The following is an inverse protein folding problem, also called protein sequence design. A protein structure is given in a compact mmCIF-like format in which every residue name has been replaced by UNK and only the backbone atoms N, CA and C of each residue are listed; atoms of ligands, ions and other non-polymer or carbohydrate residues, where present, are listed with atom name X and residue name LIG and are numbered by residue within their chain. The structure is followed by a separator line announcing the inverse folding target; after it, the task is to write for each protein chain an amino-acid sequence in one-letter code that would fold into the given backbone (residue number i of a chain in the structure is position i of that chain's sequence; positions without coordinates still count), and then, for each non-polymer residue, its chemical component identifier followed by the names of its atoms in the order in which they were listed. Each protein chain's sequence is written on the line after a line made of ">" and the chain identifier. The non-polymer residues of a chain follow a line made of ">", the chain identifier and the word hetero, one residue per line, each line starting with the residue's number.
data_IF_749027820413
#
_entry.id   IF_749027820413
#
_cell.length_a   1.000
_cell.length_b   1.000
_cell.length_c   1.000
_cell.angle_alpha   90.00
_cell.angle_beta   90.00
_cell.angle_gamma   90.00
#
_symmetry.space_group_name_H-M   'P 1'
#
loop_
_entity.id
_entity.type
_entity.pdbx_description
1 polymer ?
#
# COMPACT_ATOMS: atom_id res chain seq x y z
N UNK A 1 -14.60 59.61 -15.16
CA UNK A 1 -14.83 58.51 -14.26
C UNK A 1 -14.27 57.05 -14.40
N UNK A 2 -14.19 57.10 -16.24
CA UNK A 2 -13.11 55.90 -17.09
C UNK A 2 -12.07 55.48 -16.29
N UNK A 3 -11.00 56.05 -15.82
CA UNK A 3 -9.71 55.81 -15.52
C UNK A 3 -9.46 54.86 -13.89
N UNK A 4 -10.86 54.92 -13.13
CA UNK A 4 -10.75 54.11 -12.24
C UNK A 4 -11.94 52.98 -12.52
N UNK A 5 -12.55 52.37 -13.69
CA UNK A 5 -13.03 51.15 -13.63
C UNK A 5 -11.99 50.87 -14.86
N UNK A 6 -11.05 51.08 -15.19
CA UNK A 6 -10.35 50.25 -15.83
C UNK A 6 -9.02 50.27 -14.79
N UNK A 7 -8.75 51.08 -13.54
CA UNK A 7 -7.61 50.82 -12.83
C UNK A 7 -8.29 49.73 -11.84
N UNK A 8 -9.70 49.18 -11.82
CA UNK A 8 -10.32 48.18 -10.59
C UNK A 8 -9.57 46.50 -11.75
N UNK A 9 -10.24 46.76 -13.01
CA UNK A 9 -10.06 45.68 -13.72
C UNK A 9 -8.72 44.95 -14.14
N UNK A 10 -7.49 45.94 -14.11
CA UNK A 10 -6.14 45.58 -14.26
C UNK A 10 -5.81 44.92 -12.58
N UNK A 11 -6.33 45.54 -11.84
CA UNK A 11 -5.98 44.90 -10.37
C UNK A 11 -6.87 43.42 -10.01
N UNK A 12 -8.31 43.46 -10.90
CA UNK A 12 -8.79 41.98 -10.73
C UNK A 12 -7.85 41.08 -11.20
N UNK A 13 -7.87 41.53 -12.36
CA UNK A 13 -6.99 40.42 -13.39
C UNK A 13 -5.47 39.88 -12.74
N UNK A 14 -4.72 41.18 -11.77
CA UNK A 14 -3.45 40.58 -11.50
C UNK A 14 -3.40 39.55 -10.74
N UNK A 15 -4.58 40.40 -9.77
CA UNK A 15 -5.41 39.25 -8.57
C UNK A 15 -5.67 37.98 -8.79
N UNK A 16 -6.08 37.42 -9.87
CA UNK A 16 -6.78 36.19 -10.29
C UNK A 16 -5.95 35.53 -11.07
N UNK A 17 -4.68 36.38 -11.89
CA UNK A 17 -3.29 35.43 -12.29
C UNK A 17 -2.71 35.11 -10.99
N UNK A 18 -2.31 35.93 -10.01
CA UNK A 18 -1.50 35.66 -8.88
C UNK A 18 -2.36 33.98 -8.13
N UNK A 19 -3.56 34.52 -8.19
CA UNK A 19 -4.67 33.30 -7.68
C UNK A 19 -4.17 31.77 -8.50
N UNK A 20 -4.44 31.87 -9.43
CA UNK A 20 -4.14 30.72 -10.52
C UNK A 20 -3.01 30.41 -10.33
N UNK A 21 -1.74 30.76 -10.05
CA UNK A 21 -0.19 30.68 -9.94
C UNK A 21 -0.15 29.68 -8.97
N UNK A 22 -0.55 30.67 -7.94
CA UNK A 22 -0.56 30.13 -6.15
C UNK A 22 -1.33 28.49 -6.19
N UNK A 23 -2.40 28.46 -6.37
CA UNK A 23 -3.22 27.18 -6.75
C UNK A 23 -2.52 26.13 -7.88
N UNK A 24 -1.97 26.74 -8.70
CA UNK A 24 -1.08 25.27 -9.59
C UNK A 24 0.02 25.23 -9.10
N UNK A 25 0.92 26.00 -7.93
CA UNK A 25 1.93 25.85 -7.49
C UNK A 25 1.50 24.93 -6.24
N UNK A 26 0.40 25.33 -5.70
CA UNK A 26 -0.08 24.30 -4.56
C UNK A 26 -0.40 23.08 -4.89
N UNK A 27 -1.08 22.70 -6.23
CA UNK A 27 -1.53 21.29 -6.52
C UNK A 27 -0.46 20.98 -7.07
N UNK A 28 0.52 21.37 -7.64
CA UNK A 28 1.91 20.72 -8.22
C UNK A 28 2.30 19.93 -6.97
N UNK A 29 2.94 21.18 -5.46
CA UNK A 29 3.41 20.70 -4.48
C UNK A 29 2.24 19.58 -4.10
N UNK A 30 1.36 19.66 -4.24
CA UNK A 30 0.36 18.56 -3.40
C UNK A 30 0.55 17.40 -4.08
N UNK A 31 0.78 17.40 -5.84
CA UNK A 31 0.71 16.40 -6.63
C UNK A 31 2.14 15.99 -6.72
N UNK A 32 2.98 16.48 -6.32
CA UNK A 32 4.38 15.61 -6.24
C UNK A 32 4.74 15.16 -5.03
N UNK A 33 3.80 15.56 -3.64
CA UNK A 33 4.21 14.31 -2.78
C UNK A 33 2.70 13.31 -2.75
N UNK A 34 2.23 13.05 -3.39
CA UNK A 34 1.21 12.13 -3.80
C UNK A 34 1.95 11.39 -4.88
N UNK A 35 2.80 11.69 -5.70
CA UNK A 35 3.77 11.35 -7.11
C UNK A 35 5.20 10.92 -6.95
N UNK A 36 5.46 11.26 -5.51
CA UNK A 36 6.78 10.83 -5.07
C UNK A 36 8.08 11.53 -5.73
N UNK A 37 8.18 12.92 -6.03
CA UNK A 37 9.55 13.25 -6.77
C UNK A 37 10.67 13.53 -5.72
N UNK A 38 11.42 11.90 -5.00
CA UNK A 38 12.86 12.62 -4.20
C UNK A 38 13.63 11.44 -4.88
N UNK A 39 14.39 11.12 -5.62
CA UNK A 39 15.32 10.28 -5.78
C UNK A 39 14.98 9.41 -6.38
N UNK A 40 14.71 8.19 -7.34
CA UNK A 40 14.25 6.98 -7.73
C UNK A 40 12.76 6.68 -7.63
N UNK A 41 12.07 6.99 -8.71
CA UNK A 41 10.33 6.90 -9.29
C UNK A 41 10.06 5.60 -8.43
N UNK A 42 8.92 5.94 -6.91
CA UNK A 42 8.50 5.18 -6.24
C UNK A 42 7.65 4.24 -7.59
N UNK A 43 7.26 3.15 -7.62
CA UNK A 43 6.57 1.71 -8.20
C UNK A 43 5.57 2.07 -7.85
N UNK A 44 5.21 2.37 -6.59
CA UNK A 44 3.81 2.77 -5.45
C UNK A 44 4.10 3.25 -4.37
N UNK A 45 3.24 4.24 -4.12
CA UNK A 45 3.38 4.90 -2.45
C UNK A 45 2.00 4.58 -2.03
N UNK A 46 1.87 4.28 -0.98
CA UNK A 46 1.19 4.22 -0.01
C UNK A 46 0.98 5.00 0.94
N UNK A 47 -0.28 5.67 1.20
CA UNK A 47 -0.27 6.50 2.49
C UNK A 47 -0.42 5.42 3.96
N UNK A 48 -0.08 6.03 5.36
CA UNK A 48 -0.33 5.59 6.00
C UNK A 48 -1.70 5.51 6.50
N UNK A 49 -2.65 4.55 7.04
CA UNK A 49 -3.46 4.27 7.86
C UNK A 49 -3.02 4.84 9.52
N UNK A 50 -3.74 5.73 9.99
CA UNK A 50 -4.23 5.69 11.05
C UNK A 50 -5.12 5.11 11.88
N UNK A 51 -4.73 4.53 12.60
CA UNK A 51 -5.38 3.31 13.72
C UNK A 51 -5.49 3.77 15.16
N UNK A 52 -6.80 3.77 15.72
CA UNK A 52 -6.63 4.04 17.33
C UNK A 52 -7.27 2.40 18.21
N UNK A 53 -5.47 2.48 18.51
CA UNK A 53 -5.69 0.95 19.87
C UNK A 53 -6.04 1.63 20.79
N UNK A 54 -6.68 0.50 21.80
CA UNK A 54 -7.20 1.14 23.07
C UNK A 54 -6.30 1.32 23.64
N UNK A 55 -5.09 0.84 23.72
CA UNK A 55 -4.08 1.20 24.97
C UNK A 55 -2.98 1.72 24.31
N UNK A 56 -2.40 2.09 23.21
CA UNK A 56 -1.28 2.79 22.39
C UNK A 56 -1.88 3.89 22.01
N UNK A 57 -3.15 4.48 21.94
CA UNK A 57 -3.93 5.47 21.39
C UNK A 57 -3.97 5.37 19.46
N UNK A 58 -3.61 6.42 18.85
CA UNK A 58 -3.14 6.63 18.13
C UNK A 58 -1.80 6.44 17.26
N UNK A 59 -1.88 5.34 16.29
CA UNK A 59 -0.66 4.47 15.59
C UNK A 59 -1.00 4.68 14.12
N UNK A 60 0.44 4.92 13.34
CA UNK A 60 -0.04 5.01 12.26
C UNK A 60 0.68 3.52 11.76
N UNK A 61 -0.56 3.10 10.59
CA UNK A 61 0.08 1.64 10.41
C UNK A 61 0.47 1.37 8.68
N UNK A 62 1.23 0.59 8.63
CA UNK A 62 1.71 0.84 6.95
C UNK A 62 1.00 -0.30 6.43
N UNK A 63 -0.23 0.53 5.88
CA UNK A 63 -1.17 -0.62 4.95
C UNK A 63 -0.90 -0.57 3.56
N UNK A 64 -0.81 -1.56 2.63
CA UNK A 64 -0.77 -1.51 1.06
C UNK A 64 -2.12 -2.55 0.72
N UNK A 65 -2.84 -1.59 -0.61
CA UNK A 65 -3.88 -2.42 -0.95
C UNK A 65 -2.83 -2.91 -2.55
N UNK A 66 -2.92 -4.36 -2.37
CA UNK A 66 -2.53 -4.56 -4.04
C UNK A 66 -3.56 -5.85 -4.63
N UNK A 67 -3.61 -5.55 -5.89
CA UNK A 67 -4.26 -6.55 -6.43
C UNK A 67 -3.58 -8.01 -6.72
N UNK A 68 -4.01 -8.59 -6.35
CA UNK A 68 -4.25 -10.10 -6.40
C UNK A 68 -4.84 -10.92 -7.31
N UNK A 69 -3.98 -11.83 -7.86
CA UNK A 69 -4.69 -12.98 -8.82
C UNK A 69 -4.84 -13.75 -8.70
N UNK A 70 -6.23 -14.21 -8.79
CA UNK A 70 -7.32 -15.32 -8.35
C UNK A 70 -7.76 -16.16 -9.76
N UNK A 71 -8.46 -17.20 -9.34
CA UNK A 71 -8.22 -18.22 -10.53
C UNK A 71 -10.07 -17.34 -11.10
N UNK A 72 -10.70 -16.34 -10.43
CA UNK A 72 -11.93 -15.54 -10.84
C UNK A 72 -11.59 -14.30 -11.41
N UNK A 73 -10.39 -13.62 -11.66
CA UNK A 73 -10.08 -12.75 -11.97
C UNK A 73 -8.67 -12.28 -11.04
N UNK A 74 -9.19 -10.29 -11.20
CA UNK A 74 -8.26 -9.61 -10.25
C UNK A 74 -8.95 -9.26 -9.06
N UNK A 75 -8.38 -9.64 -7.44
CA UNK A 75 -9.38 -8.95 -6.20
C UNK A 75 -7.88 -8.19 -5.42
N UNK A 76 -8.55 -6.95 -5.01
CA UNK A 76 -7.90 -6.03 -4.15
C UNK A 76 -7.84 -6.37 -2.83
N UNK A 77 -6.34 -6.78 -2.24
CA UNK A 77 -6.60 -7.25 -0.79
C UNK A 77 -5.56 -5.86 -0.23
N UNK A 78 -6.07 -5.73 1.10
CA UNK A 78 -5.20 -4.94 2.21
C UNK A 78 -4.39 -5.79 2.63
N UNK A 79 -2.95 -5.33 2.84
CA UNK A 79 -1.90 -5.99 3.55
C UNK A 79 -1.43 -5.03 4.13
N UNK A 80 -1.41 -5.79 5.53
CA UNK A 80 -0.03 -5.02 6.59
C UNK A 80 1.70 -5.31 5.91
N UNK A 81 2.41 -3.96 5.40
CA UNK A 81 3.53 -4.33 5.27
C UNK A 81 3.99 -4.87 6.64
N UNK A 82 4.91 -6.07 6.60
CA UNK A 82 5.72 -6.32 8.36
C UNK A 82 7.21 -6.81 7.94
N UNK A 83 7.98 -6.10 8.22
CA UNK A 83 9.86 -6.54 8.04
C UNK A 83 9.77 -7.40 9.06
N UNK A 84 9.11 -7.56 10.05
CA UNK A 84 8.92 -8.81 11.28
C UNK A 84 8.43 -10.07 10.81
N UNK A 85 7.56 -9.88 9.93
CA UNK A 85 7.39 -11.29 9.13
C UNK A 85 8.56 -11.78 8.17
N UNK A 86 8.64 -13.16 8.63
CA UNK A 86 9.45 -13.73 7.42
C UNK A 86 8.99 -13.87 6.54
N UNK A 87 7.91 -14.66 6.03
CA UNK A 87 6.93 -14.79 4.99
C UNK A 87 5.69 -14.05 5.10
N UNK A 88 5.07 -14.04 3.84
CA UNK A 88 3.73 -13.40 3.62
C UNK A 88 2.31 -14.27 3.88
N UNK A 89 1.48 -13.72 4.78
CA UNK A 89 0.57 -14.60 5.33
C UNK A 89 -0.95 -14.25 4.40
N UNK A 90 -1.90 -15.28 4.49
CA UNK A 90 -3.31 -14.58 4.06
C UNK A 90 -4.67 -15.41 4.71
N UNK A 91 -5.63 -15.03 4.87
CA UNK A 91 -6.68 -15.88 5.51
C UNK A 91 -7.29 -16.70 4.35
N UNK A 92 -7.94 -17.34 5.19
CA UNK A 92 -8.41 -18.83 4.21
C UNK A 92 -9.14 -18.41 2.78
N UNK A 93 -10.34 -17.72 3.41
CA UNK A 93 -11.26 -17.14 2.35
C UNK A 93 -10.41 -16.19 1.11
N UNK A 94 -9.32 -15.54 1.22
CA UNK A 94 -9.04 -15.17 -0.21
C UNK A 94 -7.89 -16.52 -0.90
N UNK A 95 -7.11 -17.48 0.08
CA UNK A 95 -6.92 -18.84 -0.43
C UNK A 95 -7.49 -19.34 -1.72
N UNK A 96 -8.90 -19.75 -1.02
CA UNK A 96 -9.70 -20.15 -1.69
C UNK A 96 -10.15 -19.67 -2.74
N UNK A 97 -10.01 -18.43 -3.42
CA UNK A 97 -9.82 -17.55 -4.33
C UNK A 97 -8.96 -18.07 -5.06
N UNK A 98 -7.59 -17.95 -4.74
CA UNK A 98 -6.21 -17.91 -5.42
C UNK A 98 -6.33 -19.35 -5.76
N UNK A 99 -6.77 -20.13 -5.09
CA UNK A 99 -6.30 -21.67 -5.88
C UNK A 99 -7.90 -22.55 -5.80
N UNK A 100 -9.14 -21.92 -5.97
CA UNK A 100 -10.25 -22.26 -6.64
C UNK A 100 -10.67 -23.38 -5.10
N UNK A 101 -10.86 -23.20 -4.29
CA UNK A 101 -11.12 -23.88 -2.90
C UNK A 101 -9.76 -25.48 -2.87
N UNK A 102 -8.63 -25.63 -3.77
CA UNK A 102 -7.75 -26.71 -3.59
C UNK A 102 -6.94 -26.12 -2.72
N UNK A 103 -6.47 -25.07 -2.25
CA UNK A 103 -5.21 -24.74 -1.34
C UNK A 103 -4.81 -25.86 0.18
N UNK A 104 -5.64 -26.65 0.72
CA UNK A 104 -5.38 -27.52 1.37
C UNK A 104 -5.12 -28.85 0.64
N UNK A 105 -4.68 -28.99 -0.66
CA UNK A 105 -3.60 -29.75 -1.14
C UNK A 105 -2.23 -29.28 -0.97
N UNK A 106 -1.68 -28.09 -0.82
CA UNK A 106 -1.01 -27.37 -0.96
C UNK A 106 -0.02 -28.31 0.42
N UNK A 107 1.47 -28.11 0.49
CA UNK A 107 2.52 -28.48 1.71
C UNK A 107 2.27 -27.77 3.17
N UNK A 108 1.23 -28.74 4.06
CA UNK A 108 0.58 -27.80 5.54
C UNK A 108 2.41 -27.64 6.53
N UNK A 109 2.36 -26.31 6.79
CA UNK A 109 3.21 -25.99 7.50
C UNK A 109 2.38 -25.46 8.97
N UNK A 110 3.52 -24.79 9.74
CA UNK A 110 3.33 -24.15 10.87
C UNK A 110 3.92 -22.84 11.16
N UNK A 111 3.30 -21.64 11.65
CA UNK A 111 3.61 -20.27 11.31
C UNK A 111 3.60 -20.32 13.04
N UNK A 112 5.25 -19.57 13.41
CA UNK A 112 5.16 -19.42 14.74
C UNK A 112 5.29 -17.87 14.94
N UNK A 113 4.03 -17.31 15.78
CA UNK A 113 4.52 -15.79 16.13
C UNK A 113 5.36 -15.39 16.99
N UNK A 114 5.82 -14.44 17.78
CA UNK A 114 6.24 -13.75 18.90
C UNK A 114 5.34 -13.65 19.94
N UNK A 115 6.23 -14.87 21.03
CA UNK A 115 5.27 -15.31 22.22
C UNK A 115 5.29 -16.71 21.85
N UNK A 116 5.67 -17.59 21.23
CA UNK A 116 5.36 -18.50 20.92
C UNK A 116 4.04 -19.33 20.29
N UNK A 117 3.29 -18.39 20.06
CA UNK A 117 1.81 -19.11 19.71
C UNK A 117 2.08 -19.49 17.91
N UNK A 118 1.37 -20.67 18.28
CA UNK A 118 1.63 -21.25 16.59
C UNK A 118 0.17 -20.94 16.02
N UNK A 119 0.41 -21.44 14.39
CA UNK A 119 -0.86 -21.02 13.65
C UNK A 119 -0.59 -21.91 12.86
N UNK A 120 -1.44 -22.52 12.27
CA UNK A 120 -1.18 -23.40 11.12
C UNK A 120 -1.73 -22.91 9.34
N UNK A 121 -1.36 -23.52 8.44
CA UNK A 121 -1.70 -23.00 7.08
C UNK A 121 -1.15 -23.83 6.06
N UNK A 122 -1.05 -23.45 5.24
CA UNK A 122 -0.28 -24.20 3.63
C UNK A 122 0.36 -23.16 3.29
N UNK A 123 1.89 -23.83 2.34
CA UNK A 123 2.39 -23.20 1.93
C UNK A 123 2.41 -22.82 0.05
N UNK A 124 2.35 -22.09 -0.36
CA UNK A 124 2.44 -21.75 -1.87
C UNK A 124 2.79 -20.39 -2.20
N UNK A 125 1.63 -19.85 -3.59
CA UNK A 125 2.75 -18.58 -3.90
C UNK A 125 1.17 -18.04 -4.63
N UNK A 126 1.29 -16.67 -4.37
CA UNK A 126 0.56 -15.73 -4.83
C UNK A 126 0.71 -14.91 -5.44
N UNK A 127 0.28 -14.31 -7.30
CA UNK A 127 0.99 -13.37 -8.32
C UNK A 127 -0.13 -12.30 -7.43
N UNK A 128 1.24 -11.14 -6.94
CA UNK A 128 0.54 -9.88 -7.09
C UNK A 128 1.10 -8.76 -8.08
N UNK A 129 -0.16 -7.81 -8.17
CA UNK A 129 0.55 -6.66 -9.24
C UNK A 129 0.81 -5.22 -8.49
N UNK A 130 1.77 -4.88 -8.43
CA UNK A 130 2.60 -3.69 -7.92
C UNK A 130 2.66 -2.60 -9.39
N UNK A 131 1.83 -1.24 -9.12
CA UNK A 131 2.04 -0.16 -9.92
C UNK A 131 0.73 -0.80 -11.20
N UNK A 132 1.82 -0.36 -12.09
CA UNK A 132 0.58 -0.58 -13.53
C UNK A 132 1.49 -1.83 -13.88
N UNK A 133 1.85 -2.04 -14.16
CA UNK A 133 2.86 -3.33 -15.13
C UNK A 133 3.81 -4.30 -14.27
N UNK A 134 4.39 -4.48 -13.17
CA UNK A 134 5.07 -4.77 -12.10
C UNK A 134 4.23 -6.32 -11.24
N UNK A 135 4.19 -7.72 -12.38
CA UNK A 135 3.53 -8.70 -11.21
C UNK A 135 4.78 -9.31 -10.58
N UNK A 136 5.02 -10.11 -9.80
CA UNK A 136 5.85 -10.49 -8.49
C UNK A 136 4.96 -11.86 -7.90
N UNK A 137 5.65 -13.07 -7.91
CA UNK A 137 4.98 -14.01 -7.38
C UNK A 137 5.73 -14.25 -6.25
N UNK A 138 4.52 -14.23 -4.77
CA UNK A 138 5.08 -14.18 -3.52
C UNK A 138 4.71 -15.56 -3.09
N UNK A 139 5.67 -16.03 -2.38
CA UNK A 139 5.42 -17.18 -1.40
C UNK A 139 4.77 -16.56 -0.33
N UNK A 140 3.57 -17.57 0.25
CA UNK A 140 2.69 -17.20 1.13
C UNK A 140 2.21 -18.36 1.88
N UNK A 141 2.02 -17.61 3.27
CA UNK A 141 1.21 -19.31 3.98
C UNK A 141 -0.44 -18.83 3.75
N UNK A 142 -1.47 -19.67 3.42
CA UNK A 142 -2.40 -19.52 3.37
C UNK A 142 -3.19 -19.93 4.73
N UNK A 143 -3.76 -18.93 6.07
CA UNK A 143 -3.94 -19.44 6.74
C UNK A 143 -5.02 -20.41 6.90
N UNK A 144 -5.31 -21.11 7.90
CA UNK A 144 -6.40 -22.09 8.30
C UNK A 144 -7.35 -21.22 8.74
N UNK A 145 -7.36 -20.51 9.11
CA UNK A 145 -8.33 -18.82 9.71
C UNK A 145 -8.41 -17.67 8.95
N UNK A 146 -9.94 -17.69 8.60
CA UNK A 146 -10.39 -16.00 8.37
C UNK A 146 -10.00 -14.64 9.18
N UNK A 147 -9.99 -14.84 10.32
CA UNK A 147 -9.16 -14.06 10.96
C UNK A 147 -8.57 -13.46 10.93
N UNK A 148 -7.08 -14.27 10.21
CA UNK A 148 -6.03 -13.98 9.81
C UNK A 148 -5.79 -12.55 9.26
N UNK A 149 -4.85 -12.04 9.48
CA UNK A 149 -4.14 -10.61 9.16
C UNK A 149 -3.77 -10.99 8.04
N UNK A 150 -3.78 -10.30 6.50
CA UNK A 150 -3.04 -10.16 5.14
C UNK A 150 -1.77 -9.73 5.92
N UNK A 151 -0.62 -10.21 5.83
CA UNK A 151 1.01 -9.66 6.25
C UNK A 151 1.41 -9.69 4.77
N UNK A 152 2.44 -8.44 4.05
CA UNK A 152 3.34 -8.95 3.29
C UNK A 152 4.93 -8.99 4.31
N UNK A 153 5.56 -10.05 4.00
CA UNK A 153 6.41 -10.55 4.59
C UNK A 153 7.27 -10.02 3.76
N UNK A 154 8.79 -10.61 4.39
CA UNK A 154 10.20 -10.29 3.82
C UNK A 154 10.40 -11.25 2.57
N UNK A 155 10.50 -12.29 2.47
CA UNK A 155 10.76 -13.46 1.58
C UNK A 155 9.63 -12.87 0.15
N UNK A 156 10.24 -13.09 -0.70
CA UNK A 156 9.95 -13.08 -1.91
C UNK A 156 8.72 -11.54 -2.01
N UNK A 157 9.03 -10.49 -1.41
CA UNK A 157 8.03 -8.99 -1.33
C UNK A 157 9.57 -8.07 -1.06
N UNK A 158 9.90 -7.64 -0.25
CA UNK A 158 10.69 -6.99 0.49
C UNK A 158 12.25 -7.08 0.62
N UNK A 159 12.66 -8.20 0.51
CA UNK A 159 14.03 -9.09 -0.34
C UNK A 159 13.95 -8.52 -1.39
N UNK A 160 13.11 -8.75 -2.64
CA UNK A 160 12.96 -8.09 -3.67
C UNK A 160 12.61 -6.90 -4.45
N UNK A 161 12.45 -5.88 -3.27
CA UNK A 161 12.23 -4.58 -3.56
C UNK A 161 12.28 -3.90 -2.17
N UNK A 162 13.17 -2.78 -2.95
CA UNK A 162 13.32 -1.64 -1.87
C UNK A 162 11.87 -1.03 -1.23
N UNK A 163 11.62 -1.52 0.39
CA UNK A 163 10.75 -0.65 0.73
C UNK A 163 11.34 0.68 1.65
N UNK A 164 10.61 1.71 1.47
CA UNK A 164 11.17 2.88 2.11
C UNK A 164 10.12 3.42 2.77
N UNK A 165 10.41 3.58 4.60
CA UNK A 165 8.97 4.16 5.25
C UNK A 165 9.41 5.40 5.64
N UNK A 166 8.40 5.95 5.40
CA UNK A 166 8.27 7.67 5.73
C UNK A 166 7.79 7.83 7.30
N UNK A 167 7.63 8.52 8.02
CA UNK A 167 6.96 7.92 9.26
C UNK A 167 6.77 10.17 8.89
N UNK A 168 7.31 10.83 8.22
CA UNK A 168 7.26 12.15 8.55
C UNK A 168 5.88 13.09 7.38
N UNK A 169 6.71 12.18 6.44
CA UNK A 169 5.68 12.08 5.04
C UNK A 169 4.34 11.09 5.19
N UNK A 170 3.96 10.80 6.35
CA UNK A 170 3.37 9.65 6.72
C UNK A 170 2.74 8.74 5.12
N UNK A 171 4.32 7.90 4.88
CA UNK A 171 3.78 6.80 3.59
C UNK A 171 4.92 5.87 3.85
N UNK A 172 4.70 5.05 2.71
CA UNK A 172 5.69 3.75 1.89
C UNK A 172 5.81 3.80 0.78
N UNK A 173 7.07 4.21 0.29
CA UNK A 173 7.11 3.84 -1.20
C UNK A 173 7.85 2.78 -1.22
N UNK A 174 7.69 2.09 -2.49
CA UNK A 174 8.53 0.95 -2.96
C UNK A 174 9.32 0.65 -4.46
N UNK A 175 10.35 0.77 -4.35
CA UNK A 175 11.16 0.71 -5.53
C UNK A 175 11.57 -0.94 -6.17
N UNK A 176 12.35 -1.01 -7.05
CA UNK A 176 12.67 -2.07 -7.60
C UNK A 176 14.49 -1.81 -7.49
#
# INVERSE_FOLDING_TARGET
>A
MWISRIAKLVIALGTFVLFCATATYLFKDTYNRYTGNTTGECLLVAPYKDINYKVFGMVFEPNLAVPVFTKNGIKKVEFLVDSGAVVSTIPKSIADEVYGGEYESLERTVLRGFGGSESFGYTGTMKIKLGKDYNLDVPVVFSESDTTRAILGRKGFMEDITTKLDHRGKSICFTK
#
